data_IF_957953740529
#
_entry.id   IF_957953740529
#
_cell.length_a   1.000
_cell.length_b   1.000
_cell.length_c   1.000
_cell.angle_alpha   90.00
_cell.angle_beta   90.00
_cell.angle_gamma   90.00
#
_symmetry.space_group_name_H-M   'P 1'
#
loop_
_entity.id
_entity.type
_entity.pdbx_description
1 polymer ?
#
# COMPACT_ATOMS: atom_id res chain seq x y z
N UNK A 1 8.26 22.26 -9.90
CA UNK A 1 7.41 21.60 -8.30
C UNK A 1 8.48 20.77 -7.68
N UNK A 2 8.34 20.30 -6.78
CA UNK A 2 9.34 19.54 -5.69
C UNK A 2 8.14 18.58 -4.74
N UNK A 3 9.04 17.13 -4.74
CA UNK A 3 8.30 16.53 -3.92
C UNK A 3 9.81 15.63 -3.08
N UNK A 4 9.40 15.42 -1.50
CA UNK A 4 10.03 14.48 -1.27
C UNK A 4 9.46 12.71 -0.55
N UNK A 5 10.42 11.96 -0.33
CA UNK A 5 9.67 10.69 -0.35
C UNK A 5 10.72 10.32 -1.67
N UNK A 6 10.55 8.66 -1.33
CA UNK A 6 11.33 8.00 -2.48
C UNK A 6 10.28 6.73 -2.88
N UNK A 7 8.81 6.78 -2.59
CA UNK A 7 8.09 5.50 -2.07
C UNK A 7 6.76 6.15 -2.63
N UNK A 8 6.02 7.36 -3.36
CA UNK A 8 5.23 7.97 -3.56
C UNK A 8 4.81 8.82 -5.01
N UNK A 9 4.02 8.41 -5.50
CA UNK A 9 3.47 8.76 -6.65
C UNK A 9 3.37 10.11 -6.03
N UNK A 10 3.78 11.37 -7.07
CA UNK A 10 3.51 12.60 -7.74
C UNK A 10 3.13 12.94 -8.73
N UNK A 11 2.47 14.15 -8.65
CA UNK A 11 1.54 14.54 -9.95
C UNK A 11 2.03 15.90 -10.27
N UNK A 12 2.40 16.65 -11.23
CA UNK A 12 2.59 17.73 -11.49
C UNK A 12 1.64 18.35 -13.01
N UNK A 13 0.78 19.24 -12.89
CA UNK A 13 0.80 19.87 -13.58
C UNK A 13 1.41 20.59 -14.97
N UNK A 14 1.50 20.54 -16.11
CA UNK A 14 2.69 21.10 -16.62
C UNK A 14 2.42 21.62 -18.15
N UNK A 15 0.76 21.64 -18.07
CA UNK A 15 -0.29 22.56 -19.00
C UNK A 15 0.62 23.68 -19.83
N UNK A 16 0.64 24.58 -18.48
CA UNK A 16 1.21 25.90 -19.35
C UNK A 16 2.78 26.13 -19.46
N UNK A 17 3.19 24.83 -19.33
CA UNK A 17 4.95 25.07 -19.66
C UNK A 17 4.79 24.24 -21.01
N UNK A 18 4.11 23.65 -21.70
CA UNK A 18 4.48 22.61 -22.65
C UNK A 18 4.44 23.59 -23.71
N UNK A 19 5.39 23.18 -24.63
CA UNK A 19 5.34 23.79 -26.46
C UNK A 19 4.65 22.99 -27.27
N UNK A 20 5.18 23.41 -28.41
CA UNK A 20 4.56 22.97 -29.42
C UNK A 20 5.08 22.08 -30.18
N UNK A 21 6.80 22.46 -30.01
CA UNK A 21 7.43 21.63 -30.86
C UNK A 21 8.31 21.02 -29.87
N UNK A 22 9.34 21.26 -29.20
CA UNK A 22 10.14 20.68 -28.10
C UNK A 22 9.88 20.93 -26.54
N UNK A 23 9.52 19.65 -25.86
CA UNK A 23 9.72 20.26 -24.41
C UNK A 23 10.80 19.23 -23.71
N UNK A 24 11.50 19.55 -23.03
CA UNK A 24 12.39 19.01 -22.07
C UNK A 24 12.22 19.05 -20.62
N UNK A 25 12.12 18.05 -19.82
CA UNK A 25 11.83 17.80 -18.57
C UNK A 25 13.39 17.53 -17.86
N UNK A 26 13.82 17.98 -16.74
CA UNK A 26 14.62 18.25 -16.26
C UNK A 26 14.58 17.44 -14.96
N UNK A 27 14.79 16.57 -14.21
CA UNK A 27 14.95 16.32 -13.03
C UNK A 27 16.03 16.33 -11.82
N UNK A 28 16.18 16.88 -10.90
CA UNK A 28 17.23 16.87 -9.98
C UNK A 28 16.80 15.96 -8.70
N UNK A 29 17.47 15.10 -8.41
CA UNK A 29 17.72 13.95 -7.05
C UNK A 29 18.42 14.70 -6.44
N UNK A 30 18.26 14.32 -5.18
CA UNK A 30 19.43 14.48 -3.90
C UNK A 30 18.80 13.15 -2.92
N UNK A 31 19.89 12.41 -2.80
CA UNK A 31 19.36 11.27 -2.03
C UNK A 31 20.39 11.44 -0.55
N UNK A 32 20.77 11.60 0.40
CA UNK A 32 21.54 11.08 1.29
C UNK A 32 21.35 9.98 1.85
N UNK A 33 20.87 9.07 1.62
CA UNK A 33 20.81 7.46 1.54
C UNK A 33 20.89 7.21 3.04
N UNK A 34 22.52 6.78 3.99
CA UNK A 34 22.42 6.53 4.98
C UNK A 34 22.73 7.83 5.96
N UNK A 35 22.46 9.45 5.69
CA UNK A 35 22.93 10.59 6.62
C UNK A 35 21.89 11.16 6.87
N UNK A 36 20.62 10.95 6.44
CA UNK A 36 19.57 11.55 6.61
C UNK A 36 18.53 10.71 7.62
N UNK A 37 17.36 10.97 7.70
CA UNK A 37 15.83 10.19 8.40
C UNK A 37 15.22 9.83 7.93
N UNK A 38 15.38 10.40 5.89
CA UNK A 38 13.77 8.98 5.91
C UNK A 38 14.13 7.74 5.53
N UNK A 39 13.18 7.19 4.92
CA UNK A 39 12.98 6.18 4.84
C UNK A 39 14.23 5.72 3.34
N UNK A 40 14.42 4.46 3.88
CA UNK A 40 15.73 3.59 3.32
C UNK A 40 15.83 2.33 3.18
N UNK A 41 15.06 1.13 4.23
CA UNK A 41 14.63 -0.04 3.82
C UNK A 41 16.11 -0.55 4.31
N UNK A 42 16.22 -1.73 3.43
CA UNK A 42 17.52 -1.88 3.68
C UNK A 42 18.81 -1.24 3.01
N UNK A 43 18.61 -0.30 2.20
CA UNK A 43 19.71 0.14 1.00
C UNK A 43 20.63 1.35 2.05
N UNK A 44 22.04 1.09 1.64
CA UNK A 44 23.41 1.40 2.76
C UNK A 44 24.50 1.49 1.22
N UNK A 45 25.08 2.69 1.75
CA UNK A 45 26.59 2.58 0.78
C UNK A 45 27.78 1.51 0.92
N UNK A 46 27.29 1.23 2.06
CA UNK A 46 28.30 0.21 2.49
C UNK A 46 27.43 -1.46 2.23
N UNK A 47 27.19 -1.67 1.10
CA UNK A 47 26.50 -3.59 1.64
C UNK A 47 27.52 -4.07 1.85
N UNK A 48 26.78 -5.10 2.35
CA UNK A 48 27.10 -6.45 3.22
C UNK A 48 26.70 -7.24 4.09
N UNK A 49 26.64 -7.86 4.82
CA UNK A 49 25.39 -9.18 5.73
C UNK A 49 24.19 -8.68 4.81
N UNK A 50 23.01 -8.31 5.59
CA UNK A 50 22.39 -8.33 5.81
C UNK A 50 21.33 -7.01 4.61
N UNK A 51 22.19 -6.36 4.54
CA UNK A 51 22.27 -4.87 3.49
C UNK A 51 22.50 -4.87 1.87
N UNK A 52 21.65 -4.21 1.33
CA UNK A 52 21.38 -3.58 -0.55
C UNK A 52 22.46 -2.59 -0.99
N UNK A 53 22.87 -2.21 -1.75
CA UNK A 53 23.18 -1.55 -2.58
C UNK A 53 22.85 -0.39 -2.72
N UNK A 54 22.77 0.56 -2.47
CA UNK A 54 21.64 2.02 -2.76
C UNK A 54 22.01 2.48 -3.97
N UNK A 55 19.99 2.85 -4.51
CA UNK A 55 19.75 3.24 -5.48
C UNK A 55 19.17 5.14 -5.18
N UNK A 56 19.45 6.05 -5.92
CA UNK A 56 18.84 6.62 -6.37
C UNK A 56 18.05 6.98 -7.84
N UNK A 57 17.25 7.79 -7.59
CA UNK A 57 16.56 8.49 -8.68
C UNK A 57 15.35 7.68 -8.80
N UNK A 58 14.71 8.01 -9.43
CA UNK A 58 12.93 7.79 -9.94
C UNK A 58 13.34 6.22 -10.32
N UNK A 59 12.96 5.01 -9.64
CA UNK A 59 12.67 4.04 -10.10
C UNK A 59 11.42 2.96 -10.28
N UNK A 60 10.12 4.02 -10.20
CA UNK A 60 8.96 3.34 -11.19
C UNK A 60 8.85 3.92 -12.24
N UNK A 61 7.09 3.82 -12.58
CA UNK A 61 6.95 4.55 -13.81
C UNK A 61 7.45 6.24 -13.78
N UNK A 62 7.30 6.76 -15.21
CA UNK A 62 6.86 8.05 -15.34
C UNK A 62 6.58 7.95 -16.70
N UNK A 63 4.67 8.90 -16.52
CA UNK A 63 3.88 8.84 -17.55
C UNK A 63 3.63 10.29 -17.81
N UNK A 64 3.07 10.40 -18.97
CA UNK A 64 2.91 11.90 -19.23
C UNK A 64 0.86 11.46 -19.72
N UNK A 65 -0.30 11.75 -19.09
CA UNK A 65 -1.56 11.81 -19.13
C UNK A 65 -2.18 13.52 -19.36
N UNK A 66 -3.27 13.39 -20.83
CA UNK A 66 -4.10 14.40 -20.82
C UNK A 66 -5.34 13.93 -20.59
N UNK A 67 -5.65 14.84 -19.62
CA UNK A 67 -6.97 14.88 -18.58
C UNK A 67 -7.70 15.99 -19.14
N UNK A 68 -9.43 15.98 -18.76
CA UNK A 68 -9.97 16.72 -18.95
C UNK A 68 -10.11 18.21 -17.80
N UNK A 69 -10.50 19.18 -17.58
CA UNK A 69 -10.44 20.36 -16.47
C UNK A 69 -10.45 19.73 -15.03
N UNK A 70 -11.45 18.69 -14.88
CA UNK A 70 -12.14 18.57 -13.83
C UNK A 70 -11.94 16.96 -14.03
N UNK A 71 -10.78 16.68 -13.96
CA UNK A 71 -10.40 14.88 -14.34
C UNK A 71 -10.58 14.35 -12.63
N UNK A 72 -10.99 13.27 -12.49
CA UNK A 72 -10.81 12.21 -11.25
C UNK A 72 -9.52 12.62 -11.00
N UNK A 73 -9.06 12.50 -9.55
CA UNK A 73 -7.62 12.50 -8.98
C UNK A 73 -7.22 11.32 -8.29
N UNK A 74 -7.78 11.13 -7.23
CA UNK A 74 -7.72 9.74 -6.68
C UNK A 74 -9.53 9.22 -6.59
N UNK A 75 -9.30 7.82 -6.35
CA UNK A 75 -10.39 6.90 -6.31
C UNK A 75 -10.09 6.33 -4.83
N UNK A 76 -11.22 6.29 -3.90
CA UNK A 76 -11.00 5.23 -2.47
C UNK A 76 -12.57 4.48 -2.82
N UNK A 77 -11.69 3.44 -2.58
CA UNK A 77 -12.56 1.87 -2.83
C UNK A 77 -12.68 1.35 -1.79
N UNK A 78 -13.83 1.42 -0.67
CA UNK A 78 -14.50 0.35 0.15
C UNK A 78 -15.20 -0.56 0.18
N UNK A 79 -14.82 -2.17 -0.19
CA UNK A 79 -15.39 -3.04 -0.21
C UNK A 79 -16.39 -3.64 1.99
N UNK A 80 -17.41 -3.73 1.48
CA UNK A 80 -17.87 -4.56 2.53
C UNK A 80 -18.50 -5.80 2.60
N UNK A 81 -16.98 -6.92 2.52
CA UNK A 81 -17.73 -8.03 2.70
C UNK A 81 -19.58 -8.55 2.78
N UNK A 82 -19.37 -8.34 4.48
CA UNK A 82 -20.43 -8.94 5.28
C UNK A 82 -21.85 -8.16 4.89
N UNK A 83 -21.74 -6.43 4.42
CA UNK A 83 -22.93 -5.97 3.83
C UNK A 83 -22.87 -6.55 2.11
N UNK A 84 -22.56 -6.85 1.39
CA UNK A 84 -22.04 -7.23 0.24
C UNK A 84 -22.17 -6.09 -0.49
N UNK A 85 -21.36 -4.91 -0.48
CA UNK A 85 -21.44 -3.77 -0.59
C UNK A 85 -19.97 -3.30 -0.90
N UNK A 86 -20.06 -2.33 -1.88
CA UNK A 86 -18.14 -1.41 -2.41
C UNK A 86 -19.14 0.30 -2.29
N UNK A 87 -18.27 1.00 -1.50
CA UNK A 87 -18.35 2.16 -1.37
C UNK A 87 -17.39 2.55 -2.46
N UNK A 88 -17.54 3.62 -3.34
CA UNK A 88 -16.38 4.16 -3.72
C UNK A 88 -16.75 6.05 -3.79
N UNK A 89 -15.76 6.77 -3.51
CA UNK A 89 -15.76 8.04 -3.27
C UNK A 89 -14.25 8.59 -4.68
N UNK A 90 -15.25 9.63 -5.08
CA UNK A 90 -14.15 10.26 -6.54
C UNK A 90 -13.86 11.71 -6.16
N UNK A 91 -12.79 11.93 -5.70
CA UNK A 91 -12.02 12.97 -5.30
C UNK A 91 -11.61 14.02 -6.94
N UNK A 92 -12.14 15.23 -7.47
CA UNK A 92 -12.08 15.44 -8.62
C UNK A 92 -11.15 16.84 -8.56
N UNK A 93 -10.33 17.33 -9.51
CA UNK A 93 -9.41 18.01 -9.48
C UNK A 93 -9.81 19.82 -9.05
N UNK A 94 -11.20 19.90 -9.48
CA UNK A 94 -11.84 20.64 -8.89
C UNK A 94 -13.14 20.56 -7.90
N UNK A 95 -13.16 20.67 -6.99
CA UNK A 95 -13.79 20.54 -6.00
C UNK A 95 -14.94 21.56 -5.77
N UNK A 96 -15.89 21.26 -6.17
CA UNK A 96 -17.54 22.04 -6.00
C UNK A 96 -17.73 22.17 -7.33
N UNK A 97 -17.21 21.64 -7.93
CA UNK A 97 -18.06 21.74 -9.42
C UNK A 97 -18.27 20.46 -10.08
N UNK A 98 -19.97 20.80 -9.67
CA UNK A 98 -21.13 19.62 -9.56
C UNK A 98 -20.89 18.88 -10.50
N UNK A 99 -20.19 17.86 -10.57
CA UNK A 99 -20.50 16.21 -11.28
C UNK A 99 -21.06 15.05 -10.16
N UNK A 100 -21.78 14.93 -11.08
CA UNK A 100 -22.50 13.16 -10.73
C UNK A 100 -21.40 12.70 -10.86
N UNK A 101 -21.17 11.78 -9.82
CA UNK A 101 -20.67 10.36 -9.54
C UNK A 101 -21.68 9.43 -9.94
N UNK A 102 -21.18 8.64 -11.25
CA UNK A 102 -21.84 6.70 -11.51
C UNK A 102 -20.59 5.88 -11.27
N UNK A 103 -21.34 4.81 -10.94
CA UNK A 103 -20.16 3.70 -11.01
C UNK A 103 -20.95 2.62 -11.19
N UNK A 104 -20.09 1.45 -11.91
CA UNK A 104 -20.74 0.21 -12.62
C UNK A 104 -19.41 -0.62 -12.29
N UNK A 105 -20.03 -1.85 -11.51
CA UNK A 105 -19.31 -3.00 -11.31
C UNK A 105 -19.63 -3.70 -12.24
N UNK A 106 -18.53 -4.72 -12.68
CA UNK A 106 -18.67 -6.23 -13.85
C UNK A 106 -18.19 -7.50 -12.86
N UNK A 107 -18.74 -8.34 -13.20
CA UNK A 107 -18.52 -9.70 -13.03
C UNK A 107 -18.10 -10.50 -14.06
N UNK A 108 -17.05 -10.69 -14.59
CA UNK A 108 -16.62 -11.72 -15.72
C UNK A 108 -16.95 -11.14 -17.07
N UNK A 109 -17.09 -9.71 -17.04
CA UNK A 109 -17.34 -8.87 -18.15
C UNK A 109 -19.01 -8.52 -17.98
N UNK A 110 -19.68 -9.06 -17.02
CA UNK A 110 -20.94 -9.11 -16.85
C UNK A 110 -21.66 -7.75 -16.17
N UNK A 111 -22.27 -6.77 -16.44
CA UNK A 111 -22.92 -5.83 -15.08
C UNK A 111 -23.83 -6.46 -14.31
N UNK A 112 -23.27 -6.07 -13.22
CA UNK A 112 -24.08 -6.41 -12.25
C UNK A 112 -24.40 -5.80 -11.20
N UNK A 113 -24.14 -4.60 -10.98
CA UNK A 113 -24.57 -3.22 -10.25
C UNK A 113 -24.28 -2.10 -11.21
N UNK A 114 -24.93 -1.26 -11.10
CA UNK A 114 -24.72 0.51 -11.30
C UNK A 114 -25.51 1.46 -10.47
N UNK A 115 -25.03 2.46 -10.44
CA UNK A 115 -25.56 3.25 -9.37
C UNK A 115 -25.09 4.92 -9.47
N UNK A 116 -25.78 6.02 -9.06
CA UNK A 116 -25.08 7.01 -9.43
C UNK A 116 -25.34 7.99 -8.15
N UNK A 117 -23.97 8.29 -7.55
CA UNK A 117 -24.42 9.33 -6.64
C UNK A 117 -24.01 10.87 -6.77
N UNK A 118 -24.96 11.38 -5.69
CA UNK A 118 -25.12 13.14 -5.92
C UNK A 118 -24.07 13.47 -5.31
N UNK A 119 -23.49 14.28 -5.89
CA UNK A 119 -22.52 15.65 -5.11
C UNK A 119 -23.72 15.88 -4.16
N UNK A 120 -23.44 16.50 -2.77
CA UNK A 120 -23.80 17.73 -2.56
C UNK A 120 -22.74 18.49 -2.32
N UNK A 121 -23.17 19.82 -2.81
CA UNK A 121 -22.44 21.08 -3.22
C UNK A 121 -21.39 21.27 -2.38
N UNK A 122 -20.13 21.03 -2.83
CA UNK A 122 -18.93 20.79 -2.25
C UNK A 122 -18.01 19.71 -1.30
N UNK A 123 -18.43 18.48 -1.55
CA UNK A 123 -18.17 17.24 -1.06
C UNK A 123 -17.51 16.75 -2.28
N UNK A 124 -16.14 15.63 -2.12
CA UNK A 124 -16.35 14.84 -2.90
C UNK A 124 -17.85 13.74 -3.29
N UNK A 125 -17.66 12.94 -4.38
CA UNK A 125 -18.96 12.28 -4.85
C UNK A 125 -18.67 10.91 -4.42
N UNK A 126 -20.09 10.50 -3.68
CA UNK A 126 -19.94 9.08 -3.20
C UNK A 126 -21.07 8.34 -3.69
N UNK A 127 -20.59 7.07 -3.95
CA UNK A 127 -21.72 6.19 -4.44
C UNK A 127 -21.40 5.01 -3.90
N UNK A 128 -22.67 4.43 -3.16
CA UNK A 128 -22.92 2.48 -2.79
C UNK A 128 -23.41 1.73 -3.70
N UNK A 129 -22.62 0.60 -4.19
CA UNK A 129 -23.09 -0.65 -5.03
C UNK A 129 -23.04 -1.32 -3.97
N UNK A 130 -24.46 -2.19 -3.77
CA UNK A 130 -24.74 -3.40 -3.40
C UNK A 130 -24.10 -4.69 -4.78
N UNK A 131 -23.69 -5.84 -4.41
CA UNK A 131 -23.59 -6.81 -4.90
C UNK A 131 -24.56 -7.95 -4.67
N UNK A 132 -25.24 -7.89 -5.89
CA UNK A 132 -26.26 -10.09 -5.68
C UNK A 132 -25.84 -10.60 -5.05
N UNK A 133 -26.58 -11.58 -4.43
CA UNK A 133 -26.15 -12.75 -4.08
C UNK A 133 -25.30 -13.85 -4.79
N UNK A 134 -26.10 -14.16 -6.07
CA UNK A 134 -26.24 -14.74 -6.98
C UNK A 134 -24.48 -14.18 -7.52
N UNK A 135 -23.78 -13.30 -7.34
CA UNK A 135 -23.02 -12.88 -7.95
C UNK A 135 -21.47 -12.57 -6.66
N UNK A 136 -21.85 -13.52 -5.68
CA UNK A 136 -20.45 -12.91 -4.40
C UNK A 136 -20.03 -13.99 -4.93
N UNK A 137 -18.69 -13.28 -4.98
CA UNK A 137 -17.36 -14.51 -5.49
C UNK A 137 -16.45 -13.67 -4.12
N UNK A 138 -16.25 -14.56 -3.37
CA UNK A 138 -15.52 -14.04 -1.98
C UNK A 138 -13.82 -14.42 -2.37
N UNK A 139 -12.84 -13.16 -2.95
CA UNK A 139 -11.64 -13.37 -3.10
C UNK A 139 -10.88 -14.48 -1.90
N UNK A 140 -10.22 -15.51 -2.06
CA UNK A 140 -9.09 -16.29 -2.00
C UNK A 140 -7.75 -16.47 -2.31
N UNK A 141 -6.72 -16.71 -1.67
CA UNK A 141 -5.50 -17.54 -2.86
C UNK A 141 -6.28 -18.55 -3.47
N UNK A 142 -6.96 -19.63 -3.25
CA UNK A 142 -7.78 -20.30 -4.10
C UNK A 142 -8.58 -19.68 -5.34
N UNK A 143 -9.17 -18.97 -4.92
CA UNK A 143 -10.21 -17.93 -5.83
C UNK A 143 -10.10 -17.04 -5.55
N UNK A 144 -8.80 -16.23 -6.26
CA UNK A 144 -8.45 -14.60 -6.54
C UNK A 144 -9.68 -13.80 -7.52
N UNK A 145 -10.90 -13.93 -7.13
CA UNK A 145 -11.84 -13.21 -7.82
C UNK A 145 -11.60 -11.66 -7.61
N UNK A 146 -11.35 -10.75 -8.82
CA UNK A 146 -11.55 -10.13 -8.72
C UNK A 146 -12.96 -8.86 -9.55
N UNK A 147 -13.51 -8.05 -8.70
CA UNK A 147 -14.32 -7.37 -9.45
C UNK A 147 -14.10 -5.81 -11.09
N UNK A 148 -14.40 -5.81 -11.72
CA UNK A 148 -14.18 -4.91 -12.75
C UNK A 148 -15.01 -3.51 -12.20
N UNK A 149 -14.48 -2.04 -11.80
CA UNK A 149 -14.86 -1.14 -11.17
C UNK A 149 -14.96 -0.15 -12.46
N UNK A 150 -15.73 0.75 -12.90
CA UNK A 150 -15.42 1.89 -13.74
C UNK A 150 -16.03 3.22 -13.23
N UNK A 151 -15.63 4.27 -12.93
CA UNK A 151 -16.54 5.27 -12.19
C UNK A 151 -15.91 6.58 -13.46
N UNK A 152 -17.12 7.05 -13.28
CA UNK A 152 -17.01 8.36 -13.93
C UNK A 152 -17.61 9.67 -13.16
N UNK A 153 -17.62 10.71 -13.94
CA UNK A 153 -17.86 11.56 -13.38
C UNK A 153 -18.60 12.48 -14.75
N UNK A 154 -19.92 12.92 -14.64
CA UNK A 154 -20.66 14.04 -15.58
C UNK A 154 -20.65 15.37 -14.93
N UNK A 155 -20.73 16.46 -16.18
CA UNK A 155 -21.26 17.47 -15.37
C UNK A 155 -22.39 18.04 -16.72
N UNK A 156 -22.92 18.95 -16.34
CA UNK A 156 -24.29 19.99 -16.68
C UNK A 156 -25.37 18.88 -17.56
N UNK A 157 -25.13 17.96 -17.33
CA UNK A 157 -25.93 16.42 -18.80
C UNK A 157 -25.23 15.66 -19.22
N UNK A 158 -23.77 16.30 -19.77
CA UNK A 158 -23.13 15.77 -21.17
C UNK A 158 -22.70 13.82 -20.41
N UNK A 159 -22.23 13.61 -20.84
CA UNK A 159 -22.33 12.56 -21.34
C UNK A 159 -21.24 11.93 -20.54
N UNK A 160 -20.14 11.44 -19.52
CA UNK A 160 -18.91 11.41 -18.90
C UNK A 160 -18.50 12.62 -19.64
N UNK A 161 -17.69 13.48 -18.24
CA UNK A 161 -16.58 13.96 -18.47
C UNK A 161 -15.06 13.65 -18.25
N UNK A 162 -15.08 12.58 -17.20
CA UNK A 162 -13.87 12.06 -16.93
C UNK A 162 -14.24 10.16 -16.63
N UNK A 163 -13.71 9.44 -16.99
CA UNK A 163 -14.05 7.73 -16.89
C UNK A 163 -12.56 7.26 -16.08
N UNK A 164 -12.30 6.78 -15.64
CA UNK A 164 -11.57 5.84 -14.78
C UNK A 164 -11.88 4.51 -14.72
N UNK A 165 -10.43 3.76 -15.10
CA UNK A 165 -11.08 1.64 -14.27
C UNK A 165 -10.34 1.46 -13.57
N UNK A 166 -10.80 0.67 -12.46
CA UNK A 166 -10.30 -0.06 -11.11
C UNK A 166 -10.72 -0.90 -11.42
N UNK A 167 -10.77 -1.97 -10.09
CA UNK A 167 -11.07 -3.08 -9.38
C UNK A 167 -10.96 -2.95 -7.80
N UNK A 168 -11.96 -4.23 -7.83
CA UNK A 168 -11.84 -3.97 -6.03
C UNK A 168 -12.27 -6.23 -5.87
N UNK A 169 -12.08 -6.62 -4.08
CA UNK A 169 -12.32 -7.84 -4.31
C UNK A 169 -12.96 -8.02 -2.75
N UNK A 170 -14.28 -8.54 -2.64
CA UNK A 170 -14.69 -8.79 -1.55
C UNK A 170 -14.20 -9.71 -0.75
N UNK A 171 -13.77 -9.31 0.39
CA UNK A 171 -12.68 -10.39 1.45
C UNK A 171 -12.54 -9.67 2.88
N UNK A 172 -12.75 -10.92 4.36
CA UNK A 172 -12.83 -10.09 5.54
C UNK A 172 -11.29 -10.85 6.17
N UNK A 173 -10.47 -9.83 6.39
CA UNK A 173 -9.93 -10.48 7.63
C UNK A 173 -10.05 -10.67 9.17
N UNK A 174 -10.19 -11.62 9.86
CA UNK A 174 -10.10 -11.60 11.37
C UNK A 174 -9.55 -12.80 11.89
N UNK A 175 -9.19 -12.30 13.31
CA UNK A 175 -8.56 -13.13 14.35
C UNK A 175 -9.43 -13.64 15.43
N UNK A 176 -9.88 -15.16 15.05
CA UNK A 176 -10.60 -15.87 15.67
C UNK A 176 -10.06 -16.77 16.18
N UNK A 177 -10.87 -17.03 17.99
CA UNK A 177 -10.87 -18.25 18.21
C UNK A 177 -11.57 -19.40 17.75
N UNK A 178 -10.62 -20.69 17.61
CA UNK A 178 -10.94 -22.14 17.04
C UNK A 178 -12.06 -22.69 17.90
N UNK A 179 -12.09 -24.45 17.98
CA UNK A 179 -13.26 -24.67 18.96
C UNK A 179 -12.44 -24.99 19.99
N UNK A 180 -11.10 -24.79 20.21
CA UNK A 180 -10.07 -25.27 21.97
C UNK A 180 -9.68 -23.79 21.95
N UNK A 181 -10.41 -22.72 21.62
CA UNK A 181 -10.16 -21.14 21.92
C UNK A 181 -8.60 -21.08 21.94
N UNK A 182 -8.10 -21.57 20.80
CA UNK A 182 -6.70 -21.25 20.20
C UNK A 182 -7.19 -19.80 19.08
N UNK A 183 -6.55 -18.96 19.19
CA UNK A 183 -6.48 -17.81 17.92
C UNK A 183 -5.87 -17.95 16.73
N UNK A 184 -7.14 -17.78 15.74
CA UNK A 184 -6.39 -18.12 14.48
C UNK A 184 -6.50 -17.16 13.43
N UNK A 185 -5.83 -16.99 12.84
CA UNK A 185 -6.08 -16.06 11.37
C UNK A 185 -7.21 -16.47 10.13
N UNK A 186 -8.04 -16.12 10.22
CA UNK A 186 -9.22 -16.30 9.36
C UNK A 186 -9.11 -15.42 7.58
N UNK A 187 -9.62 -16.03 7.03
CA UNK A 187 -10.61 -15.27 5.94
C UNK A 187 -11.61 -15.49 5.93
N UNK A 188 -12.45 -14.43 5.20
CA UNK A 188 -13.69 -14.90 4.96
C UNK A 188 -14.70 -15.59 6.14
N UNK A 189 -14.44 -15.87 7.60
CA UNK A 189 -14.71 -16.61 8.38
C UNK A 189 -13.89 -17.83 8.97
N UNK A 190 -13.27 -18.48 7.58
CA UNK A 190 -12.12 -19.31 7.88
C UNK A 190 -11.19 -19.48 7.97
N UNK A 191 -10.40 -20.04 9.03
CA UNK A 191 -9.05 -20.02 9.30
C UNK A 191 -8.38 -20.73 8.12
N UNK A 192 -7.55 -19.74 8.10
CA UNK A 192 -6.51 -20.28 7.21
C UNK A 192 -4.88 -20.26 7.25
N UNK A 193 -4.36 -21.48 7.09
CA UNK A 193 -3.05 -21.58 7.23
C UNK A 193 -1.91 -20.28 6.47
N UNK A 194 -1.13 -19.55 7.18
CA UNK A 194 0.07 -18.81 5.91
C UNK A 194 1.13 -19.31 5.83
N UNK A 195 1.18 -19.76 5.26
CA UNK A 195 2.71 -20.51 4.31
C UNK A 195 3.36 -19.42 3.23
N UNK A 196 4.26 -18.65 3.93
CA UNK A 196 4.93 -17.93 3.10
C UNK A 196 6.62 -17.37 3.38
N UNK A 197 6.94 -16.63 2.71
CA UNK A 197 8.48 -16.26 2.40
C UNK A 197 8.40 -14.65 3.16
N UNK A 198 9.82 -14.52 3.23
CA UNK A 198 10.00 -13.21 3.63
C UNK A 198 10.68 -12.54 1.94
N UNK A 199 9.81 -11.71 1.54
CA UNK A 199 10.53 -11.22 0.06
C UNK A 199 10.80 -9.86 0.57
N UNK A 200 12.28 -9.75 -0.20
CA UNK A 200 12.88 -8.25 -0.01
C UNK A 200 13.30 -7.58 -1.43
N UNK A 201 12.54 -7.98 -2.35
CA UNK A 201 12.41 -6.91 -3.35
C UNK A 201 13.52 -6.53 -4.07
N UNK A 202 14.83 -7.38 -4.15
CA UNK A 202 16.05 -6.40 -4.78
C UNK A 202 15.93 -7.69 -5.96
N UNK A 203 16.75 -7.02 -7.15
CA UNK A 203 16.51 -7.58 -8.47
C UNK A 203 18.06 -7.34 -8.71
N UNK A 204 19.17 -8.32 -9.23
CA UNK A 204 20.14 -8.14 -9.31
C UNK A 204 20.33 -7.06 -10.43
N UNK A 205 19.92 -7.38 -11.45
CA UNK A 205 19.90 -5.92 -12.49
C UNK A 205 19.71 -4.79 -11.92
N UNK A 206 18.56 -4.48 -11.49
CA UNK A 206 18.01 -3.21 -11.67
C UNK A 206 17.42 -3.05 -10.06
N UNK A 207 18.11 -3.35 -8.82
CA UNK A 207 18.12 -3.24 -7.56
C UNK A 207 16.26 -3.10 -6.97
N UNK A 208 15.92 -2.21 -6.94
CA UNK A 208 14.51 -1.82 -6.86
C UNK A 208 13.48 -2.16 -7.81
N UNK A 209 14.43 -1.59 -9.09
CA UNK A 209 13.47 -2.05 -10.31
C UNK A 209 13.50 -3.48 -10.65
N UNK A 210 12.17 -4.03 -10.81
CA UNK A 210 12.34 -5.57 -12.08
C UNK A 210 12.53 -5.13 -13.06
N UNK A 211 13.18 -6.16 -13.61
CA UNK A 211 13.79 -6.25 -15.01
C UNK A 211 12.34 -6.05 -15.99
N UNK A 212 11.12 -6.70 -16.00
CA UNK A 212 10.37 -6.92 -16.54
C UNK A 212 9.00 -7.05 -15.72
N UNK A 213 7.70 -7.12 -16.24
CA UNK A 213 6.74 -7.37 -15.57
C UNK A 213 6.02 -8.50 -15.47
N UNK A 214 6.98 -9.07 -16.69
CA UNK A 214 6.87 -11.27 -17.40
C UNK A 214 7.78 -11.58 -15.63
N UNK A 215 8.91 -11.31 -15.55
CA UNK A 215 9.42 -11.55 -14.31
C UNK A 215 8.95 -11.01 -13.10
N UNK A 216 8.09 -10.40 -12.81
CA UNK A 216 7.73 -10.54 -11.45
C UNK A 216 6.55 -11.38 -11.74
N UNK A 217 5.64 -11.68 -12.64
CA UNK A 217 4.74 -12.88 -12.70
C UNK A 217 5.40 -13.95 -12.82
N UNK A 218 6.21 -14.64 -13.47
CA UNK A 218 7.05 -15.34 -12.91
C UNK A 218 7.35 -15.64 -11.81
N UNK A 219 7.92 -15.08 -11.06
CA UNK A 219 8.79 -15.13 -9.74
C UNK A 219 7.60 -15.29 -8.68
N UNK A 220 6.07 -14.62 -8.88
CA UNK A 220 5.00 -14.90 -8.07
C UNK A 220 4.15 -16.02 -8.48
N UNK A 221 3.79 -16.48 -9.37
CA UNK A 221 3.93 -17.84 -10.17
C UNK A 221 4.75 -19.03 -9.41
N UNK A 222 5.72 -18.85 -9.84
CA UNK A 222 6.77 -19.84 -8.83
C UNK A 222 6.48 -20.03 -7.33
N UNK A 223 6.10 -18.55 -6.74
CA UNK A 223 6.11 -18.79 -5.51
C UNK A 223 4.92 -19.40 -4.82
N UNK A 224 3.78 -19.61 -5.77
CA UNK A 224 2.68 -19.87 -5.79
C UNK A 224 2.92 -21.81 -5.71
N UNK A 225 3.42 -22.06 -6.97
CA UNK A 225 3.46 -23.47 -7.57
C UNK A 225 4.59 -24.16 -6.49
N UNK A 226 5.19 -23.32 -5.48
CA UNK A 226 6.28 -24.37 -5.04
C UNK A 226 5.33 -24.49 -3.08
N UNK A 227 4.10 -23.77 -3.45
CA UNK A 227 2.77 -24.27 -2.42
C UNK A 227 2.69 -22.91 -1.44
N UNK A 228 3.73 -21.87 -1.33
CA UNK A 228 3.22 -20.38 -0.32
C UNK A 228 1.92 -19.85 -1.36
N UNK A 229 1.50 -19.41 0.12
CA UNK A 229 -0.06 -18.44 0.14
C UNK A 229 0.79 -17.11 0.35
N UNK A 230 1.49 -16.83 0.60
CA UNK A 230 1.79 -15.37 1.50
C UNK A 230 3.52 -15.10 1.02
N UNK A 231 3.76 -13.53 0.73
CA UNK A 231 4.81 -12.85 0.81
C UNK A 231 4.73 -11.84 2.11
N UNK A 232 5.53 -12.02 2.75
CA UNK A 232 6.09 -10.68 3.60
C UNK A 232 6.91 -9.72 2.77
N UNK A 233 6.53 -8.78 2.09
CA UNK A 233 7.03 -7.80 1.65
C UNK A 233 7.55 -6.67 2.81
N UNK A 234 9.13 -6.88 2.94
CA UNK A 234 9.67 -6.86 3.91
C UNK A 234 10.47 -5.63 3.79
N UNK A 235 10.49 -4.50 4.72
CA UNK A 235 11.18 -2.77 4.11
C UNK A 235 11.06 -2.30 3.22
N UNK A 236 10.21 -2.29 2.38
CA UNK A 236 10.07 -2.33 0.56
C UNK A 236 8.46 -1.92 0.16
N UNK A 237 8.10 -0.82 -0.42
CA UNK A 237 6.83 -1.36 -1.11
C UNK A 237 7.33 -0.93 -2.66
N UNK A 238 6.53 -2.36 -3.26
CA UNK A 238 6.91 -2.31 -4.46
C UNK A 238 5.85 -0.97 -5.64
N UNK A 239 6.38 -1.48 -6.79
CA UNK A 239 5.18 -0.71 -8.08
C UNK A 239 3.77 -1.44 -7.97
N UNK A 240 2.46 -0.44 -8.13
CA UNK A 240 1.08 -0.98 -7.70
C UNK A 240 0.90 -2.17 -8.56
N UNK A 241 1.61 -2.15 -9.81
CA UNK A 241 1.50 -3.73 -10.98
C UNK A 241 1.66 -4.81 -9.70
N UNK A 242 3.03 -4.51 -9.31
CA UNK A 242 3.38 -6.04 -8.43
C UNK A 242 2.13 -6.48 -7.56
N UNK A 243 1.50 -5.10 -6.82
CA UNK A 243 0.50 -5.86 -5.75
C UNK A 243 -1.04 -6.30 -6.64
N UNK A 244 -1.28 -5.85 -8.03
CA UNK A 244 -2.09 -6.10 -8.72
C UNK A 244 -1.55 -7.73 -9.13
N UNK A 245 -0.86 -8.02 -9.27
CA UNK A 245 -0.27 -9.57 -10.09
C UNK A 245 -0.67 -10.40 -8.77
N UNK A 246 0.06 -9.80 -7.75
CA UNK A 246 -0.44 -10.49 -6.39
C UNK A 246 -2.31 -10.70 -5.96
N UNK A 247 -3.01 -9.12 -6.27
CA UNK A 247 -4.21 -9.65 -6.11
C UNK A 247 -5.05 -10.72 -7.37
N UNK A 248 -4.18 -10.85 -8.62
CA UNK A 248 -4.81 -11.43 -9.16
C UNK A 248 -4.56 -12.83 -9.12
N UNK A 249 -3.54 -13.30 -8.41
CA UNK A 249 -3.00 -14.82 -8.80
C UNK A 249 -3.32 -15.07 -7.14
N UNK A 250 -4.14 -14.43 -6.42
CA UNK A 250 -4.28 -15.26 -4.99
C UNK A 250 -3.03 -15.46 -3.58
N UNK A 251 -1.82 -14.05 -3.99
CA UNK A 251 -0.68 -14.58 -2.90
C UNK A 251 -1.45 -13.44 -2.00
N UNK A 252 -1.01 -13.82 -0.83
CA UNK A 252 -2.00 -13.16 0.24
C UNK A 252 -0.18 -11.96 0.48
N UNK A 253 -0.18 -10.85 0.73
CA UNK A 253 0.68 -9.71 1.11
C UNK A 253 1.09 -9.44 2.77
N UNK A 254 1.84 -9.23 3.26
CA UNK A 254 1.97 -8.63 4.59
C UNK A 254 3.08 -7.59 4.50
N UNK A 255 2.58 -6.55 4.79
CA UNK A 255 3.21 -5.28 4.11
C UNK A 255 3.95 -4.45 5.11
N UNK A 256 5.11 -4.54 4.97
CA UNK A 256 6.18 -3.84 6.08
C UNK A 256 5.88 -2.33 5.30
N UNK A 257 5.94 -1.48 6.66
CA UNK A 257 6.66 0.15 6.81
C UNK A 257 8.25 0.14 6.58
N UNK A 258 8.23 0.56 5.28
CA UNK A 258 9.78 1.58 4.74
C UNK A 258 10.67 1.70 6.28
N UNK A 259 11.55 1.17 6.95
CA UNK A 259 11.90 1.58 8.05
C UNK A 259 12.88 2.51 7.89
N UNK A 260 13.50 3.51 8.44
CA UNK A 260 14.29 4.37 8.58
C UNK A 260 14.88 4.95 9.50
N UNK A 261 15.24 6.66 9.64
CA UNK A 261 15.73 7.24 10.99
C UNK A 261 17.08 7.60 11.01
N UNK A 262 17.65 8.33 11.75
CA UNK A 262 18.95 8.38 12.23
C UNK A 262 19.77 7.11 12.18
N UNK A 263 20.96 7.29 12.23
CA UNK A 263 22.02 6.24 11.42
C UNK A 263 21.99 5.08 12.89
N UNK A 264 22.04 3.74 12.03
CA UNK A 264 21.85 3.01 13.09
C UNK A 264 22.80 2.15 13.92
N UNK A 265 22.13 2.21 15.37
CA UNK A 265 23.28 1.72 16.30
C UNK A 265 23.45 -0.15 16.07
N UNK A 266 24.19 -0.72 15.11
CA UNK A 266 24.18 -2.06 14.68
C UNK A 266 24.19 -2.76 16.01
N UNK A 267 25.48 -2.17 16.72
CA UNK A 267 25.60 -2.55 18.19
C UNK A 267 24.11 -3.07 18.72
N UNK A 268 23.25 -2.34 19.01
CA UNK A 268 22.14 -2.39 19.96
C UNK A 268 21.19 -2.61 19.24
N UNK A 269 20.97 -2.87 18.06
CA UNK A 269 19.46 -3.18 17.23
C UNK A 269 19.25 -4.87 16.08
N UNK A 270 21.37 -5.26 16.61
CA UNK A 270 21.08 -6.65 16.17
C UNK A 270 21.73 -7.33 17.26
N UNK A 271 22.86 -6.90 17.71
CA UNK A 271 23.46 -7.92 18.58
C UNK A 271 22.59 -8.44 20.05
N UNK A 272 21.96 -6.71 20.80
CA UNK A 272 22.29 -6.63 22.24
C UNK A 272 20.63 -6.86 22.13
N UNK A 273 19.48 -6.71 21.45
CA UNK A 273 18.35 -7.04 21.00
C UNK A 273 17.80 -8.64 20.80
N UNK A 274 19.06 -9.37 19.95
CA UNK A 274 18.75 -10.98 20.15
C UNK A 274 19.39 -11.32 21.27
N UNK A 275 20.21 -11.03 21.95
CA UNK A 275 21.12 -11.39 23.25
C UNK A 275 19.78 -11.18 24.39
N UNK A 276 19.09 -10.25 24.48
CA UNK A 276 18.09 -9.86 25.90
C UNK A 276 16.73 -9.80 25.13
N UNK A 277 16.60 -10.21 23.99
CA UNK A 277 14.96 -10.00 23.66
C UNK A 277 13.61 -10.41 24.47
N UNK A 278 14.21 -11.26 25.63
CA UNK A 278 12.83 -11.33 26.44
C UNK A 278 12.80 -10.31 27.64
N UNK A 279 13.91 -9.79 27.98
CA UNK A 279 13.93 -8.19 28.83
C UNK A 279 13.20 -7.16 27.68
N UNK A 280 14.02 -6.88 27.20
CA UNK A 280 13.74 -5.60 26.26
C UNK A 280 12.39 -5.28 25.32
N UNK A 281 11.78 -6.90 25.43
CA UNK A 281 10.18 -6.42 24.47
C UNK A 281 9.27 -6.09 25.86
N UNK A 282 9.35 -6.37 27.09
CA UNK A 282 9.20 -5.32 28.06
C UNK A 282 8.94 -4.35 28.09
N UNK A 283 10.31 -3.72 27.65
CA UNK A 283 10.75 -2.33 27.85
C UNK A 283 9.72 -1.43 26.69
N UNK A 284 9.12 -0.21 27.74
CA UNK A 284 8.45 0.76 25.95
C UNK A 284 9.29 1.14 25.50
N UNK A 285 8.72 1.26 23.94
CA UNK A 285 9.76 2.11 23.45
C UNK A 285 9.68 2.95 23.09
N UNK A 286 8.91 3.93 24.11
CA UNK A 286 9.01 5.79 24.31
C UNK A 286 10.03 6.00 24.24
N UNK A 287 9.90 7.99 24.45
CA UNK A 287 11.40 9.01 24.68
C UNK A 287 12.38 7.89 25.23
N UNK A 288 12.87 7.26 26.49
CA UNK A 288 14.34 6.11 26.29
C UNK A 288 14.63 5.98 25.72
N UNK A 289 14.19 4.85 24.91
CA UNK A 289 14.47 3.85 23.73
C UNK A 289 14.81 4.53 22.23
N UNK A 290 13.84 5.84 22.17
CA UNK A 290 14.18 6.42 21.16
C UNK A 290 15.53 6.58 20.23
N UNK A 291 16.40 6.85 20.89
CA UNK A 291 17.77 7.30 21.04
C UNK A 291 18.65 6.41 20.71
N UNK A 292 18.33 4.55 21.26
CA UNK A 292 18.77 3.71 20.27
C UNK A 292 18.38 3.13 19.71
N UNK A 293 17.08 2.81 19.39
CA UNK A 293 16.01 2.27 18.12
C UNK A 293 16.09 3.96 16.84
N UNK A 294 17.29 4.55 17.08
CA UNK A 294 17.29 5.75 16.03
C UNK A 294 16.51 6.97 15.36
N UNK A 295 15.43 7.03 16.26
CA UNK A 295 14.03 8.01 16.03
C UNK A 295 14.43 8.95 17.38
N UNK A 296 14.95 9.32 17.53
CA UNK A 296 15.43 10.51 18.50
C UNK A 296 14.79 11.88 18.36
N UNK A 297 14.89 11.85 17.10
CA UNK A 297 14.39 13.38 16.43
C UNK A 297 12.93 13.17 16.08
N UNK A 298 12.17 14.67 16.72
CA UNK A 298 10.90 14.48 15.98
C UNK A 298 10.80 14.92 14.53
N UNK A 299 11.25 15.72 13.60
CA UNK A 299 10.85 15.33 12.20
C UNK A 299 10.90 14.05 11.69
N UNK A 300 12.33 12.95 12.36
CA UNK A 300 11.99 11.72 12.16
C UNK A 300 10.95 11.20 12.12
N UNK A 301 10.08 11.82 13.12
CA UNK A 301 8.94 10.27 13.46
C UNK A 301 8.13 10.82 13.24
N UNK A 302 7.90 12.12 12.50
CA UNK A 302 6.94 12.75 11.57
C UNK A 302 6.65 12.87 10.27
N UNK A 303 8.58 12.31 9.59
CA UNK A 303 8.58 12.12 8.20
C UNK A 303 7.94 10.22 8.22
N UNK A 304 8.02 9.46 9.76
CA UNK A 304 7.45 8.32 9.34
C UNK A 304 5.96 8.37 9.45
N UNK A 305 5.57 9.14 10.38
CA UNK A 305 3.84 9.00 10.48
C UNK A 305 3.29 9.22 9.07
N UNK A 306 3.86 10.30 8.38
CA UNK A 306 3.15 10.63 7.14
C UNK A 306 3.44 9.59 5.67
N UNK A 307 5.02 8.83 6.21
CA UNK A 307 5.36 8.20 5.06
C UNK A 307 4.11 6.76 5.44
N UNK A 308 3.61 5.99 6.64
CA UNK A 308 2.70 5.91 6.68
C UNK A 308 1.61 5.95 6.77
N UNK A 309 1.00 7.24 6.98
CA UNK A 309 -0.51 7.33 6.13
C UNK A 309 -0.32 7.06 4.12
N UNK A 310 1.08 7.61 4.11
CA UNK A 310 1.08 7.57 2.26
C UNK A 310 0.97 6.43 1.92
N UNK A 311 1.46 4.96 2.32
CA UNK A 311 1.31 3.36 2.27
C UNK A 311 0.06 3.30 2.28
N UNK A 312 -0.80 3.71 3.42
CA UNK A 312 -1.68 3.02 3.41
C UNK A 312 -2.97 3.67 2.40
N UNK A 313 -2.87 5.21 2.31
CA UNK A 313 -3.65 5.47 0.96
C UNK A 313 -3.67 5.14 -0.64
N UNK A 314 -2.27 4.96 -0.54
CA UNK A 314 -1.52 4.48 -1.91
C UNK A 314 -1.83 2.55 -1.89
N UNK A 315 -1.79 2.00 -0.92
CA UNK A 315 -1.92 0.50 -1.15
C UNK A 315 -3.12 -0.39 -0.14
N UNK A 316 -3.95 0.56 -0.02
CA UNK A 316 -5.47 -0.12 0.62
C UNK A 316 -6.31 -0.42 -0.09
N UNK A 317 -6.15 -0.31 -1.05
CA UNK A 317 -6.96 -0.43 -2.35
C UNK A 317 -6.56 -1.97 -3.26
N UNK A 318 -5.89 -2.27 -2.74
CA UNK A 318 -5.18 -3.70 -2.72
C UNK A 318 -5.50 -5.12 -2.06
N UNK A 319 -6.50 -6.25 -2.45
CA UNK A 319 -7.61 -7.09 -1.37
C UNK A 319 -6.08 -8.05 -1.48
N UNK A 320 -5.17 -8.33 -1.80
CA UNK A 320 -3.54 -9.38 -1.25
C UNK A 320 -3.29 -8.55 0.32
N UNK A 321 -3.15 -7.55 0.10
CA UNK A 321 -2.81 -7.02 1.73
C UNK A 321 -3.77 -7.44 2.40
N UNK A 322 -3.25 -8.69 3.81
CA UNK A 322 -3.99 -8.86 4.74
C UNK A 322 -3.28 -8.48 6.12
N UNK A 323 -2.01 -7.85 6.13
CA UNK A 323 -1.37 -7.35 7.32
C UNK A 323 -0.62 -6.02 6.99
N UNK A 324 -0.82 -5.72 7.93
CA UNK A 324 0.65 -4.25 7.68
C UNK A 324 1.06 -4.27 8.89
N UNK A 325 2.64 -4.17 9.01
CA UNK A 325 3.50 -4.41 9.77
C UNK A 325 4.67 -3.06 10.09
N UNK A 326 3.93 -2.61 10.60
CA UNK A 326 4.53 -0.97 11.01
C UNK A 326 5.89 -1.01 11.44
N UNK A 327 6.36 -1.62 12.52
CA UNK A 327 7.95 -2.24 13.08
C UNK A 327 8.70 -3.36 12.34
N UNK A 328 9.74 -3.69 12.53
CA UNK A 328 10.46 -4.74 12.55
C UNK A 328 11.84 -4.76 13.11
N UNK A 329 12.03 -5.80 14.18
CA UNK A 329 13.04 -5.86 15.04
C UNK A 329 13.71 -4.42 15.88
N UNK A 330 13.26 -3.59 15.80
CA UNK A 330 13.47 -2.53 16.59
C UNK A 330 14.16 -1.40 15.85
N UNK A 331 13.99 -1.76 14.36
CA UNK A 331 15.00 -1.34 13.40
C UNK A 331 13.64 0.14 13.09
N UNK A 332 14.48 1.49 13.76
CA UNK A 332 13.30 2.63 14.08
C UNK A 332 12.17 2.97 14.47
N UNK A 333 12.54 1.68 15.54
CA UNK A 333 10.97 1.77 15.72
C UNK A 333 10.93 3.10 17.31
N UNK A 334 9.57 3.03 17.41
CA UNK A 334 8.58 4.00 18.21
C UNK A 334 7.70 3.85 18.30
N UNK A 335 6.90 4.47 19.46
CA UNK A 335 5.71 4.84 20.16
C UNK A 335 4.64 3.54 19.40
N UNK A 336 4.70 2.11 19.16
CA UNK A 336 4.66 0.94 18.62
C UNK A 336 2.85 1.13 18.11
N UNK A 337 2.69 1.10 19.56
CA UNK A 337 1.11 1.20 20.18
C UNK A 337 0.78 2.70 19.31
N UNK A 338 1.23 3.42 19.29
CA UNK A 338 0.83 4.46 18.81
C UNK A 338 0.09 4.36 17.05
N UNK A 339 1.73 3.52 16.31
CA UNK A 339 1.40 3.27 14.80
C UNK A 339 0.50 2.57 14.74
N UNK A 340 -0.05 1.36 15.64
CA UNK A 340 -0.93 0.20 15.30
C UNK A 340 -2.67 0.78 15.27
N UNK A 341 -2.70 1.99 16.54
CA UNK A 341 -4.00 2.91 16.20
C UNK A 341 -4.07 3.94 14.88
N UNK A 342 -3.04 4.37 14.72
CA UNK A 342 -3.41 5.05 13.82
C UNK A 342 -3.31 4.07 12.26
N UNK A 343 -2.82 2.55 12.01
CA UNK A 343 -2.73 2.28 11.06
C UNK A 343 -4.69 1.35 11.27
N UNK A 344 -5.11 1.09 12.65
CA UNK A 344 -6.35 0.67 12.53
C UNK A 344 -7.53 1.94 12.13
N UNK A 345 -7.21 3.29 12.33
CA UNK A 345 -8.20 4.35 12.19
C UNK A 345 -8.32 4.40 10.16
N UNK A 346 -6.98 4.36 9.78
CA UNK A 346 -6.60 4.21 8.65
C UNK A 346 -7.67 3.67 7.34
N UNK A 347 -7.08 1.99 8.19
CA UNK A 347 -7.76 0.75 7.68
C UNK A 347 -7.84 -0.46 8.36
N UNK A 348 -9.07 -0.36 9.02
CA UNK A 348 -9.46 -1.46 10.09
C UNK A 348 -9.89 -2.40 9.11
N UNK A 349 -9.91 -2.93 7.93
CA UNK A 349 -10.64 -4.14 7.28
C UNK A 349 -8.85 -5.02 7.40
N UNK A 350 -8.40 -4.42 7.77
CA UNK A 350 -6.58 -5.57 7.87
C UNK A 350 -6.09 -5.71 9.46
N UNK A 351 -5.30 -7.08 9.68
CA UNK A 351 -4.85 -7.02 10.75
C UNK A 351 -3.82 -6.08 10.97
N UNK A 352 -2.98 -5.94 12.14
CA UNK A 352 -1.88 -5.22 12.15
C UNK A 352 -0.53 -6.36 12.75
N UNK A 353 0.39 -6.42 12.48
CA UNK A 353 1.21 -7.22 13.43
C UNK A 353 2.54 -5.55 13.82
N UNK A 354 2.31 -5.74 15.06
CA UNK A 354 2.73 -4.31 15.93
C UNK A 354 4.16 -3.97 15.69
N UNK A 355 5.06 -5.07 16.30
CA UNK A 355 6.65 -5.04 16.11
C UNK A 355 7.08 -6.56 15.62
N UNK A 356 6.90 -7.15 14.43
CA UNK A 356 7.41 -8.54 14.16
C UNK A 356 9.04 -9.08 14.27
N UNK A 357 9.05 -9.96 15.05
CA UNK A 357 10.40 -10.67 15.33
C UNK A 357 10.50 -9.69 17.18
N UNK A 358 9.99 -9.36 17.82
CA UNK A 358 10.12 -9.15 19.35
C UNK A 358 8.81 -9.17 20.16
#
# INVERSE_FOLDING_TARGET
GGHRGGYWPFTFDITDALNADHNRLWVAVQDPTGTGHQARGKQTLKPGGMFYPAQSGIWQTVWLERVPDNYIETLTVTPDYDARTVTVKAHTAQPGGAANLWAVVRAGGVTIAEDWGSDEAGQDGEVTLTIPEEHFFPWSPASPFLYDLTVGTTQGGEESFDTVHSYFALRKWSCEPDKKGILRFCLNGEPILLNGLLDQGYWPEGLYTPPSDAAVVHELQTVKELGFNLLRKHAKIEPQRWYYHCDKLGLIVWQDMVNGGEPYKLWFVTYLTNVFQPLLRRLPDGAALRGLLSRRSEASRETYRRELEATVEALRGHPCIGCWVPFNEGWGQFDAAKAVEALRALDPSRLVDEASGW
#
